data_IF_803222974127
#
_entry.id   IF_803222974127
#
_cell.length_a   1.000
_cell.length_b   1.000
_cell.length_c   1.000
_cell.angle_alpha   90.00
_cell.angle_beta   90.00
_cell.angle_gamma   90.00
#
_symmetry.space_group_name_H-M   'P 1'
#
loop_
_entity.id
_entity.type
_entity.pdbx_description
1 polymer ?
#
# COMPACT_ATOMS: atom_id res chain seq x y z
N UNK A 1 -2.00 -5.82 29.95
CA UNK A 1 -2.33 -5.70 29.00
C UNK A 1 -2.64 -7.13 28.55
N UNK A 2 -3.92 -7.25 27.39
CA UNK A 2 -4.24 -8.30 27.10
C UNK A 2 -3.68 -8.68 25.55
N UNK A 3 -3.21 -10.11 26.14
CA UNK A 3 -2.33 -10.74 24.54
C UNK A 3 -2.79 -10.17 23.00
N UNK A 4 -1.67 -9.99 22.30
CA UNK A 4 -2.19 -9.78 20.85
C UNK A 4 -3.03 -10.62 19.94
N UNK A 5 -3.75 -10.07 19.29
CA UNK A 5 -4.91 -11.05 18.54
C UNK A 5 -3.92 -11.85 17.65
N UNK A 6 -3.60 -11.26 17.43
CA UNK A 6 -1.85 -11.71 16.05
C UNK A 6 -0.86 -11.60 16.61
N UNK A 7 0.20 -12.71 16.19
CA UNK A 7 1.85 -12.00 16.74
C UNK A 7 2.64 -12.35 15.00
N UNK A 8 2.96 -10.94 14.79
CA UNK A 8 3.69 -10.92 13.80
C UNK A 8 4.64 -12.03 13.67
N UNK A 9 5.90 -12.42 12.76
CA UNK A 9 6.89 -12.91 12.64
C UNK A 9 7.72 -13.21 11.40
N UNK A 10 8.88 -12.72 11.86
CA UNK A 10 9.57 -12.58 10.67
C UNK A 10 10.51 -13.92 10.25
N UNK A 11 10.15 -14.35 9.38
CA UNK A 11 10.91 -16.03 9.42
C UNK A 11 11.91 -15.61 7.71
N UNK A 12 13.08 -15.59 8.21
CA UNK A 12 14.26 -15.75 7.22
C UNK A 12 14.59 -16.99 6.76
N UNK A 13 14.36 -16.95 5.24
CA UNK A 13 14.78 -18.45 4.64
C UNK A 13 16.29 -18.29 4.37
N UNK A 14 16.59 -17.03 4.37
CA UNK A 14 18.55 -17.78 4.41
C UNK A 14 19.29 -17.59 5.21
N UNK A 15 18.35 -17.58 6.17
CA UNK A 15 19.12 -18.04 7.98
C UNK A 15 18.68 -19.21 8.85
N UNK A 16 19.95 -19.73 9.61
CA UNK A 16 19.47 -21.18 10.22
C UNK A 16 18.14 -20.79 10.37
N UNK A 17 17.21 -21.89 10.85
CA UNK A 17 15.80 -21.70 10.64
C UNK A 17 15.47 -23.00 11.64
N UNK A 18 14.92 -23.27 12.95
CA UNK A 18 13.75 -24.36 12.95
C UNK A 18 13.25 -24.90 11.86
N UNK A 19 12.96 -26.32 11.56
CA UNK A 19 12.04 -26.80 10.93
C UNK A 19 10.80 -26.34 10.81
N UNK A 20 10.47 -25.72 9.23
CA UNK A 20 9.22 -24.69 9.12
C UNK A 20 7.74 -25.18 9.31
N UNK A 21 7.80 -26.66 9.50
CA UNK A 21 6.68 -27.30 9.98
C UNK A 21 6.41 -27.13 11.06
N UNK A 22 7.25 -26.88 12.47
CA UNK A 22 7.07 -26.18 13.59
C UNK A 22 6.42 -25.09 14.21
N UNK A 23 6.25 -24.55 12.93
CA UNK A 23 5.10 -23.05 13.33
C UNK A 23 3.66 -23.55 12.88
N UNK A 24 3.07 -24.85 12.91
CA UNK A 24 1.85 -24.82 12.27
C UNK A 24 1.67 -25.09 14.19
N UNK A 25 2.92 -25.31 15.48
CA UNK A 25 2.12 -25.16 16.63
C UNK A 25 1.93 -24.24 17.05
N UNK A 26 2.54 -23.07 16.33
CA UNK A 26 1.74 -21.70 17.16
C UNK A 26 0.52 -21.46 17.76
N UNK A 27 0.29 -20.49 18.25
CA UNK A 27 -0.75 -19.81 18.72
C UNK A 27 -1.14 -18.44 17.21
N UNK A 28 -2.29 -17.81 17.02
CA UNK A 28 -2.61 -16.95 16.45
C UNK A 28 -1.52 -16.35 15.28
N UNK A 29 -1.12 -16.73 14.56
CA UNK A 29 0.55 -16.22 13.71
C UNK A 29 0.10 -15.52 12.37
N UNK A 30 0.61 -14.62 12.26
CA UNK A 30 1.01 -13.64 10.94
C UNK A 30 2.42 -13.76 10.53
N UNK A 31 2.75 -15.04 9.92
CA UNK A 31 3.76 -15.47 9.11
C UNK A 31 4.74 -14.59 7.91
N UNK A 32 5.59 -13.77 8.04
CA UNK A 32 5.97 -13.13 6.80
C UNK A 32 7.58 -14.05 6.40
N UNK A 33 7.45 -14.41 5.35
CA UNK A 33 8.81 -14.88 5.37
C UNK A 33 9.76 -14.28 4.10
N UNK A 34 10.99 -14.42 4.22
CA UNK A 34 11.93 -13.54 3.69
C UNK A 34 12.80 -14.40 3.35
N UNK A 35 13.99 -13.69 1.92
CA UNK A 35 15.14 -14.41 1.77
C UNK A 35 15.91 -12.94 1.79
N UNK A 36 16.85 -12.65 2.47
CA UNK A 36 17.62 -11.48 2.90
C UNK A 36 16.65 -10.17 2.83
N UNK A 37 17.01 -9.25 1.71
CA UNK A 37 16.20 -7.95 1.78
C UNK A 37 14.45 -8.21 1.06
N UNK A 38 14.22 -9.23 0.71
CA UNK A 38 13.25 -9.46 -0.21
C UNK A 38 12.35 -10.04 0.43
N UNK A 39 11.13 -9.93 0.63
CA UNK A 39 9.74 -10.50 1.02
C UNK A 39 9.57 -11.63 -0.07
N UNK A 40 9.18 -12.55 0.26
CA UNK A 40 8.28 -14.17 -0.35
C UNK A 40 6.96 -14.28 -0.31
N UNK A 41 6.55 -14.03 0.52
CA UNK A 41 5.24 -13.93 1.27
C UNK A 41 4.45 -14.20 2.83
N UNK A 42 3.10 -14.41 2.29
CA UNK A 42 2.76 -14.12 3.79
C UNK A 42 1.77 -15.23 4.47
N UNK A 43 1.71 -15.71 5.62
CA UNK A 43 0.85 -16.63 6.04
C UNK A 43 -0.33 -16.19 7.23
N UNK A 44 -1.44 -16.69 7.49
CA UNK A 44 -2.43 -16.61 8.74
C UNK A 44 -2.38 -17.99 9.12
N UNK A 45 -1.89 -18.31 10.45
CA UNK A 45 -2.21 -19.33 10.69
C UNK A 45 -3.69 -19.10 12.14
N UNK A 46 -4.44 -20.02 12.18
CA UNK A 46 -5.49 -19.68 13.08
C UNK A 46 -5.46 -20.87 13.93
N UNK A 47 -5.84 -20.47 15.79
CA UNK A 47 -5.71 -21.68 16.53
C UNK A 47 -6.29 -23.27 16.07
N UNK A 48 -7.57 -22.60 15.56
CA UNK A 48 -8.30 -23.95 15.27
C UNK A 48 -8.20 -24.31 13.72
N UNK A 49 -6.84 -24.39 13.21
CA UNK A 49 -6.79 -25.03 12.50
C UNK A 49 -5.22 -25.93 12.36
N UNK A 50 -6.24 -27.35 12.96
CA UNK A 50 -4.94 -28.69 12.68
C UNK A 50 -4.12 -28.71 11.32
N UNK A 51 -2.98 -28.20 11.49
CA UNK A 51 -2.28 -28.39 10.06
C UNK A 51 -1.04 -29.11 10.32
N UNK A 52 -1.08 -30.09 9.73
CA UNK A 52 -0.16 -31.35 9.57
C UNK A 52 0.95 -30.74 8.81
N UNK A 53 2.11 -31.13 8.87
CA UNK A 53 3.35 -30.55 8.45
C UNK A 53 2.93 -30.64 6.92
N UNK A 54 2.24 -31.49 6.14
CA UNK A 54 1.83 -31.77 4.97
C UNK A 54 1.23 -30.39 4.32
N UNK A 55 0.11 -30.21 5.45
CA UNK A 55 -0.88 -29.40 4.65
C UNK A 55 0.09 -27.91 5.22
N UNK A 56 0.14 -27.29 6.20
CA UNK A 56 1.40 -26.04 6.28
C UNK A 56 2.11 -26.27 5.16
N UNK A 57 3.12 -27.39 4.59
CA UNK A 57 3.66 -27.02 3.93
C UNK A 57 3.00 -26.55 2.20
N UNK A 58 1.94 -27.11 1.64
CA UNK A 58 1.11 -26.89 0.62
C UNK A 58 0.83 -25.64 0.84
N UNK A 59 0.14 -25.30 2.21
CA UNK A 59 0.06 -23.46 2.24
C UNK A 59 1.13 -22.75 1.88
N UNK A 60 2.38 -23.26 2.29
CA UNK A 60 3.40 -22.47 2.53
C UNK A 60 4.26 -22.08 0.72
N UNK A 61 3.80 -23.31 0.26
CA UNK A 61 4.27 -23.39 -1.35
C UNK A 61 3.11 -21.88 -2.09
N UNK A 62 1.78 -22.30 -1.51
CA UNK A 62 1.13 -21.50 -2.43
C UNK A 62 1.09 -19.83 -2.07
N UNK A 63 1.97 -19.58 -0.47
CA UNK A 63 2.04 -18.43 -0.53
C UNK A 63 2.88 -17.98 -1.05
N UNK A 64 4.23 -18.95 -1.51
CA UNK A 64 5.58 -18.06 -1.85
C UNK A 64 5.54 -18.16 -3.30
N UNK A 65 4.78 -18.98 -3.88
CA UNK A 65 5.00 -18.75 -5.34
C UNK A 65 4.80 -17.93 -6.27
N UNK A 66 4.09 -17.19 -6.03
CA UNK A 66 4.37 -16.04 -6.99
C UNK A 66 5.70 -15.25 -6.82
N UNK A 67 6.26 -14.83 -5.65
CA UNK A 67 7.59 -14.17 -5.35
C UNK A 67 8.64 -15.40 -6.24
N UNK A 68 8.42 -16.49 -5.72
CA UNK A 68 9.63 -17.92 -6.56
C UNK A 68 9.07 -17.97 -7.84
N UNK A 69 8.22 -17.67 -8.32
CA UNK A 69 8.57 -17.91 -9.70
C UNK A 69 9.27 -16.56 -10.57
N UNK A 70 9.04 -15.46 -10.19
CA UNK A 70 10.39 -14.63 -10.13
C UNK A 70 11.29 -14.84 -10.08
N UNK A 71 12.08 -14.60 -8.84
CA UNK A 71 13.23 -14.82 -8.24
C UNK A 71 13.69 -15.78 -8.34
N UNK A 72 13.35 -17.22 -8.70
CA UNK A 72 13.89 -18.58 -7.89
C UNK A 72 13.05 -19.51 -8.69
N UNK A 73 12.45 -19.54 -10.24
CA UNK A 73 11.72 -20.46 -10.86
C UNK A 73 12.02 -21.74 -11.11
N UNK A 74 13.19 -22.25 -10.87
CA UNK A 74 13.68 -23.31 -10.45
C UNK A 74 12.89 -24.09 -9.62
N UNK A 75 12.84 -23.31 -8.22
CA UNK A 75 12.13 -23.67 -6.75
C UNK A 75 10.25 -24.08 -6.89
N UNK A 76 10.29 -23.65 -8.28
CA UNK A 76 8.56 -23.92 -8.04
C UNK A 76 8.64 -25.13 -9.34
N UNK A 77 8.88 -25.37 -10.24
CA UNK A 77 9.09 -26.39 -11.45
C UNK A 77 9.84 -27.64 -10.47
N UNK A 78 10.88 -27.82 -9.61
CA UNK A 78 11.12 -29.22 -9.26
C UNK A 78 11.06 -29.38 -7.63
N UNK A 79 10.15 -30.45 -7.36
CA UNK A 79 9.70 -30.95 -6.30
C UNK A 79 10.85 -31.12 -5.58
N UNK A 80 12.00 -31.56 -5.63
CA UNK A 80 12.88 -32.22 -4.94
C UNK A 80 14.00 -30.76 -4.30
N UNK A 81 14.25 -29.69 -5.01
CA UNK A 81 14.71 -28.72 -4.66
C UNK A 81 13.28 -27.65 -3.68
N UNK A 82 12.45 -27.99 -3.70
CA UNK A 82 11.48 -27.16 -2.83
C UNK A 82 11.57 -28.20 -1.44
N UNK A 83 11.80 -29.51 -1.53
CA UNK A 83 11.76 -30.04 -0.09
C UNK A 83 13.40 -29.97 0.43
N UNK A 84 14.27 -29.80 -0.17
CA UNK A 84 15.65 -29.65 0.21
C UNK A 84 15.54 -28.24 1.03
N UNK A 85 15.02 -26.99 0.46
CA UNK A 85 14.56 -25.96 1.23
C UNK A 85 14.40 -26.28 2.52
N UNK A 86 12.56 -26.59 2.58
CA UNK A 86 12.10 -26.73 3.65
C UNK A 86 12.25 -27.60 4.67
N UNK A 87 13.31 -29.15 4.11
CA UNK A 87 13.14 -29.93 5.21
C UNK A 87 14.68 -30.04 5.91
N UNK A 88 15.55 -29.23 5.04
CA UNK A 88 16.78 -29.46 5.69
C UNK A 88 17.94 -28.09 5.68
N UNK A 89 17.02 -26.85 5.82
CA UNK A 89 17.02 -25.63 5.76
C UNK A 89 18.60 -25.52 4.61
N UNK A 90 18.86 -26.26 3.62
CA UNK A 90 19.99 -26.28 3.06
C UNK A 90 19.64 -25.19 1.85
N UNK A 91 19.60 -23.70 2.47
CA UNK A 91 19.84 -22.47 1.76
C UNK A 91 20.76 -22.74 0.28
N UNK A 92 22.34 -23.10 0.51
CA UNK A 92 23.44 -22.53 -0.33
C UNK A 92 23.08 -22.77 -1.43
N UNK A 93 22.27 -23.50 -2.22
CA UNK A 93 22.38 -23.85 -3.73
C UNK A 93 21.56 -22.31 -4.06
N UNK A 94 20.56 -21.66 -2.89
CA UNK A 94 19.65 -21.34 -3.75
C UNK A 94 20.75 -19.39 -3.02
N UNK A 95 21.43 -19.39 -2.46
CA UNK A 95 21.78 -18.19 -1.75
C UNK A 95 22.51 -17.70 -3.21
N UNK A 96 22.62 -18.34 -4.05
CA UNK A 96 23.49 -17.04 -5.83
C UNK A 96 22.11 -16.89 -6.38
N UNK A 97 21.34 -17.74 -6.20
CA UNK A 97 20.00 -17.47 -6.93
C UNK A 97 19.20 -16.52 -6.56
N UNK A 98 19.04 -15.74 -4.79
CA UNK A 98 18.91 -14.63 -4.95
C UNK A 98 20.05 -13.34 -4.68
N UNK A 99 20.64 -14.07 -4.10
CA UNK A 99 21.95 -12.70 -4.24
C UNK A 99 21.89 -11.44 -5.31
N UNK A 100 21.57 -12.71 -7.12
CA UNK A 100 21.50 -11.67 -8.17
C UNK A 100 20.63 -10.39 -8.12
N UNK A 101 19.71 -10.61 -6.97
CA UNK A 101 18.00 -9.85 -6.68
C UNK A 101 18.71 -8.26 -5.42
N UNK A 102 19.63 -8.95 -5.08
CA UNK A 102 19.97 -8.16 -4.06
C UNK A 102 21.07 -7.25 -4.74
N UNK A 103 21.58 -6.08 -4.13
CA UNK A 103 22.34 -4.80 -4.62
C UNK A 103 23.77 -5.22 -4.06
N UNK A 104 25.13 -5.23 -5.31
CA UNK A 104 26.19 -5.23 -4.53
C UNK A 104 27.07 -4.64 -3.51
N UNK A 105 26.19 -3.67 -3.52
CA UNK A 105 26.58 -1.87 -3.22
C UNK A 105 24.98 -1.02 -3.24
N UNK A 106 24.81 -0.18 -2.28
CA UNK A 106 24.05 0.81 -2.43
C UNK A 106 24.93 2.26 -2.46
N UNK A 107 24.35 3.21 -2.83
CA UNK A 107 25.08 4.13 -2.84
C UNK A 107 24.33 4.79 -1.46
N UNK A 108 25.16 6.18 -1.06
CA UNK A 108 24.82 6.50 0.57
C UNK A 108 23.48 7.12 0.41
N UNK A 109 23.47 8.28 -0.72
CA UNK A 109 22.02 8.86 -0.97
C UNK A 109 21.99 9.22 -2.56
N UNK A 110 20.44 9.25 -2.59
CA UNK A 110 20.18 9.27 -4.11
C UNK A 110 19.11 10.17 -4.61
N UNK A 111 18.75 10.77 -5.68
CA UNK A 111 18.13 12.00 -6.03
C UNK A 111 16.76 11.71 -5.78
N UNK A 112 15.85 11.63 -4.90
CA UNK A 112 14.84 11.65 -4.39
C UNK A 112 14.32 12.27 -3.20
N UNK A 113 13.23 13.39 -4.04
CA UNK A 113 13.07 13.89 -2.61
C UNK A 113 11.38 13.17 -2.19
N UNK A 114 11.78 12.83 -0.65
CA UNK A 114 10.72 12.09 0.00
C UNK A 114 9.40 13.09 0.80
N UNK A 115 8.02 12.76 0.25
CA UNK A 115 7.29 13.97 0.96
C UNK A 115 6.30 13.16 2.35
N UNK A 116 6.21 13.58 3.13
CA UNK A 116 5.63 13.49 4.36
C UNK A 116 4.47 14.11 4.77
N UNK A 117 3.63 13.86 4.82
CA UNK A 117 2.16 15.14 4.83
C UNK A 117 1.80 14.48 6.58
N UNK A 118 1.78 15.60 7.22
CA UNK A 118 1.53 15.62 8.42
C UNK A 118 0.51 16.23 8.73
N UNK A 119 -0.10 16.41 10.14
CA UNK A 119 -1.62 17.04 10.48
C UNK A 119 -1.59 16.84 11.96
N UNK A 120 -0.71 17.87 12.91
CA UNK A 120 -0.72 18.04 14.32
C UNK A 120 -0.29 16.26 15.07
N UNK A 121 0.61 15.87 14.13
CA UNK A 121 0.85 14.49 14.89
C UNK A 121 2.73 14.53 15.18
N UNK A 122 2.95 15.01 15.73
CA UNK A 122 4.49 15.44 15.74
C UNK A 122 5.25 14.16 16.27
N UNK A 123 4.54 13.45 17.14
CA UNK A 123 5.10 12.44 17.78
C UNK A 123 4.72 10.91 16.55
N UNK A 124 4.53 10.87 15.77
CA UNK A 124 4.43 10.36 14.45
C UNK A 124 5.52 10.23 13.28
N UNK A 125 5.80 11.71 13.03
CA UNK A 125 6.35 12.73 12.78
C UNK A 125 8.16 12.62 13.21
N UNK A 126 8.30 12.34 14.40
CA UNK A 126 9.70 12.13 14.86
C UNK A 126 10.42 11.15 14.77
N UNK A 127 9.33 9.90 14.62
CA UNK A 127 9.82 8.79 14.96
C UNK A 127 9.83 8.44 13.16
N UNK A 128 9.14 8.70 12.08
CA UNK A 128 9.31 8.73 11.05
C UNK A 128 10.47 9.18 10.25
N UNK A 129 11.22 10.81 10.41
CA UNK A 129 12.10 11.16 10.38
C UNK A 129 13.30 10.56 11.17
N UNK A 130 13.33 10.17 12.36
CA UNK A 130 14.23 9.46 13.14
C UNK A 130 14.88 7.75 11.75
N UNK A 131 14.26 7.27 11.54
CA UNK A 131 14.07 6.11 10.88
C UNK A 131 14.63 6.48 9.09
N UNK A 132 14.13 7.49 8.89
CA UNK A 132 14.22 7.99 7.13
C UNK A 132 16.11 8.27 7.29
N UNK A 133 15.85 8.98 8.21
CA UNK A 133 17.78 9.71 9.04
C UNK A 133 18.90 7.98 9.05
N UNK A 134 18.53 6.58 9.63
CA UNK A 134 18.84 5.76 10.02
C UNK A 134 18.62 5.34 8.51
N UNK A 135 18.43 5.45 7.42
CA UNK A 135 18.93 4.65 6.19
C UNK A 135 20.38 4.29 5.56
N UNK A 136 20.90 3.51 5.40
CA UNK A 136 21.92 3.08 4.89
C UNK A 136 22.40 4.19 3.07
N UNK A 137 21.11 4.15 2.83
CA UNK A 137 20.24 5.03 1.35
C UNK A 137 19.67 5.80 1.73
N UNK A 138 20.21 7.41 2.14
CA UNK A 138 19.22 8.28 2.45
C UNK A 138 18.58 8.83 1.18
N UNK A 139 17.35 9.54 1.33
CA UNK A 139 16.96 10.44 -0.23
C UNK A 139 17.80 11.78 -0.05
N UNK A 140 18.26 12.39 -0.79
CA UNK A 140 18.48 13.97 -1.20
C UNK A 140 17.81 15.08 0.08
N UNK A 141 16.31 14.59 -0.03
CA UNK A 141 15.34 15.85 0.91
C UNK A 141 14.48 14.78 1.07
N UNK A 142 14.43 15.47 2.59
CA UNK A 142 13.12 15.34 2.83
C UNK A 142 12.35 16.46 3.42
N UNK A 143 11.10 16.51 2.48
CA UNK A 143 9.45 17.49 2.81
C UNK A 143 8.68 16.95 3.63
N UNK A 144 8.48 17.84 4.75
CA UNK A 144 7.47 17.45 5.80
C UNK A 144 6.64 18.70 5.42
N UNK A 145 5.12 18.22 4.61
CA UNK A 145 4.25 19.28 4.71
C UNK A 145 3.42 19.18 6.08
N UNK A 146 3.81 20.07 6.25
CA UNK A 146 2.79 20.36 7.79
C UNK A 146 1.02 21.03 6.98
N UNK A 147 0.04 20.20 7.29
CA UNK A 147 -1.07 20.32 6.57
C UNK A 147 -2.35 21.25 7.83
N UNK A 148 -2.65 22.16 7.05
CA UNK A 148 -3.69 23.31 8.37
C UNK A 148 -3.06 22.99 9.59
N UNK A 149 -2.59 23.30 10.40
CA UNK A 149 -1.38 23.28 11.89
C UNK A 149 -2.39 23.99 12.47
N UNK A 150 -2.32 22.94 14.15
CA UNK A 150 -3.23 23.98 14.69
C UNK A 150 -2.36 24.39 16.26
N UNK A 151 -0.89 23.97 16.18
CA UNK A 151 0.58 24.52 16.85
C UNK A 151 1.92 24.16 16.20
N UNK A 152 3.20 24.64 16.16
CA UNK A 152 4.52 24.51 15.77
C UNK A 152 5.25 23.52 15.73
N UNK A 153 4.26 22.37 16.59
CA UNK A 153 4.86 20.95 17.17
C UNK A 153 5.71 20.34 15.95
N UNK A 154 4.77 20.10 14.60
CA UNK A 154 5.45 19.50 13.69
C UNK A 154 6.49 20.00 13.09
N UNK A 155 7.12 21.45 13.13
CA UNK A 155 7.96 22.58 12.92
C UNK A 155 9.39 21.93 13.76
N UNK A 156 8.87 22.39 15.29
CA UNK A 156 9.74 21.98 16.06
C UNK A 156 10.76 20.49 15.57
N UNK A 157 9.96 19.66 15.23
CA UNK A 157 10.45 18.13 14.89
C UNK A 157 11.04 18.00 13.63
N UNK A 158 10.52 19.09 12.74
CA UNK A 158 11.33 19.05 11.38
C UNK A 158 12.98 19.73 11.61
N UNK A 159 12.75 20.51 12.21
CA UNK A 159 13.50 21.57 12.48
C UNK A 159 15.22 20.60 13.23
N UNK A 160 15.13 19.73 14.33
CA UNK A 160 16.00 18.70 14.56
C UNK A 160 16.90 18.27 13.83
N UNK A 161 15.90 17.51 12.11
CA UNK A 161 16.51 16.97 11.21
C UNK A 161 17.48 17.80 10.18
N UNK A 162 18.69 17.03 9.66
CA UNK A 162 19.26 18.16 8.33
C UNK A 162 18.35 17.47 7.18
N UNK A 163 18.53 17.92 6.01
CA UNK A 163 18.43 17.96 4.95
C UNK A 163 16.29 17.44 4.95
N UNK A 164 15.83 18.13 5.82
CA UNK A 164 14.41 18.34 5.72
C UNK A 164 13.86 19.64 5.70
N UNK A 165 13.06 19.94 4.55
CA UNK A 165 12.49 21.03 4.11
C UNK A 165 10.74 20.91 4.71
N UNK A 166 10.82 21.90 5.56
CA UNK A 166 9.15 22.49 6.12
C UNK A 166 8.47 23.10 5.42
N UNK A 167 7.57 22.67 4.95
CA UNK A 167 6.27 23.39 4.32
C UNK A 167 5.04 23.07 4.83
N UNK A 168 5.03 24.98 5.65
CA UNK A 168 3.19 25.27 5.78
C UNK A 168 2.11 25.22 4.54
N UNK A 169 1.05 23.84 5.04
CA UNK A 169 0.19 24.49 3.96
C UNK A 169 -1.49 24.96 4.42
N UNK A 170 -1.27 25.92 4.73
CA UNK A 170 -2.55 26.34 5.12
C UNK A 170 -3.95 25.94 4.86
N UNK A 171 -4.21 24.94 4.15
CA UNK A 171 -5.51 24.77 3.85
C UNK A 171 -5.79 22.95 3.87
N UNK A 172 -6.39 22.65 4.49
CA UNK A 172 -6.55 21.41 5.26
C UNK A 172 -7.20 20.68 3.78
N UNK A 173 -6.31 19.68 3.55
CA UNK A 173 -6.80 18.34 2.97
C UNK A 173 -5.53 17.82 2.36
N UNK A 174 -5.50 16.13 2.13
CA UNK A 174 -4.08 15.23 1.98
C UNK A 174 -3.95 15.31 0.66
N UNK A 175 -4.79 15.80 -0.09
CA UNK A 175 -4.31 15.94 -1.75
C UNK A 175 -3.55 17.18 -1.97
N UNK A 176 -4.29 18.37 -0.98
CA UNK A 176 -3.49 19.76 -0.93
C UNK A 176 -2.24 19.68 -0.78
N UNK A 177 -1.98 18.95 0.65
CA UNK A 177 -0.47 18.52 1.77
C UNK A 177 0.17 17.90 0.46
N UNK A 178 -0.36 16.76 -0.64
CA UNK A 178 0.60 16.37 -1.48
C UNK A 178 1.07 17.24 -2.60
N UNK A 179 0.10 17.87 -3.19
CA UNK A 179 0.09 19.02 -4.36
C UNK A 179 1.22 20.03 -3.98
N UNK A 180 1.00 20.12 -2.78
CA UNK A 180 2.31 21.10 -2.10
C UNK A 180 3.62 20.56 -1.65
N UNK A 181 3.75 19.50 -1.36
CA UNK A 181 5.41 18.89 -1.55
C UNK A 181 5.55 18.15 -3.05
N UNK A 182 4.83 17.99 -3.98
CA UNK A 182 5.07 18.22 -5.08
C UNK A 182 5.59 19.07 -5.91
N UNK A 183 5.48 20.33 -5.43
CA UNK A 183 5.33 21.39 -6.26
C UNK A 183 7.05 21.87 -5.76
N UNK A 184 7.45 21.36 -4.03
CA UNK A 184 8.31 22.07 -3.40
C UNK A 184 9.90 20.73 -3.63
N UNK A 185 9.14 19.62 -4.40
CA UNK A 185 10.20 18.84 -4.23
C UNK A 185 11.14 19.44 -5.56
N UNK A 186 12.42 19.06 -5.41
CA UNK A 186 13.25 20.21 -6.04
C UNK A 186 14.46 18.02 -7.47
N UNK A 187 14.06 17.12 -6.58
CA UNK A 187 14.76 16.30 -7.47
C UNK A 187 13.75 15.55 -8.56
N UNK A 188 14.25 15.00 -9.60
CA UNK A 188 12.95 14.01 -11.12
C UNK A 188 12.20 12.98 -9.81
N UNK A 189 12.43 12.29 -9.20
CA UNK A 189 11.94 11.80 -8.29
C UNK A 189 11.11 11.97 -7.02
N UNK A 190 9.94 12.08 -7.35
CA UNK A 190 9.25 12.53 -5.59
C UNK A 190 8.68 10.96 -4.96
N UNK A 191 8.51 10.52 -4.05
CA UNK A 191 7.93 9.82 -2.97
C UNK A 191 7.46 10.00 -1.74
N UNK A 192 6.33 9.18 -1.94
CA UNK A 192 5.84 9.43 -0.35
C UNK A 192 5.65 8.73 0.33
N UNK A 193 5.17 9.02 1.25
CA UNK A 193 5.02 8.04 2.91
C UNK A 193 4.20 8.41 3.80
N UNK A 194 3.58 7.72 4.83
CA UNK A 194 3.39 8.46 5.79
C UNK A 194 3.66 8.88 7.18
N UNK A 195 3.27 9.80 8.05
CA UNK A 195 3.76 10.06 9.04
C UNK A 195 3.68 8.45 10.19
N UNK A 196 2.88 7.81 10.13
CA UNK A 196 2.95 6.19 10.83
C UNK A 196 3.23 5.34 10.01
N UNK A 197 4.49 5.64 9.07
CA UNK A 197 4.60 4.05 8.48
C UNK A 197 5.93 3.89 8.84
N UNK A 198 6.65 2.70 8.73
CA UNK A 198 8.35 2.22 9.18
C UNK A 198 8.42 2.13 7.77
N UNK A 199 9.78 2.42 7.02
CA UNK A 199 10.12 1.93 6.13
C UNK A 199 11.02 1.01 5.91
N UNK A 200 11.07 0.05 4.98
CA UNK A 200 12.53 -0.60 5.23
C UNK A 200 13.82 -0.38 5.05
N UNK A 201 14.40 -0.84 5.48
CA UNK A 201 16.37 -0.39 5.08
C UNK A 201 16.79 -0.49 3.40
N UNK A 202 15.78 -0.84 2.82
CA UNK A 202 16.22 -0.74 1.43
C UNK A 202 15.38 0.30 0.48
N UNK A 203 14.59 0.87 1.21
CA UNK A 203 13.00 1.24 0.61
C UNK A 203 13.34 2.49 -0.30
N UNK A 204 14.37 3.41 -0.24
CA UNK A 204 14.65 4.79 -0.69
C UNK A 204 15.78 4.24 -2.08
N UNK A 205 16.37 2.87 -1.55
CA UNK A 205 17.29 2.75 -2.81
C UNK A 205 16.38 2.16 -4.01
N UNK A 206 15.34 0.76 -3.32
CA UNK A 206 14.65 0.28 -4.14
C UNK A 206 13.93 1.34 -5.07
N UNK A 207 13.22 2.19 -4.43
CA UNK A 207 12.12 2.70 -4.86
C UNK A 207 13.24 3.70 -6.36
N UNK A 208 14.39 4.44 -6.13
CA UNK A 208 15.17 4.93 -6.94
C UNK A 208 15.40 3.84 -7.99
N UNK A 209 15.48 2.61 -7.34
CA UNK A 209 16.48 1.76 -8.67
C UNK A 209 15.22 1.16 -9.18
N UNK A 210 13.41 1.60 -9.42
CA UNK A 210 12.62 1.60 -10.39
C UNK A 210 12.87 2.61 -11.23
N UNK A 211 13.30 3.88 -10.65
CA UNK A 211 12.85 4.95 -11.87
C UNK A 211 14.17 5.26 -12.44
N UNK A 212 15.26 3.94 -12.87
CA UNK A 212 16.40 3.65 -13.36
C UNK A 212 15.88 3.48 -14.78
N UNK A 213 14.51 2.54 -14.78
CA UNK A 213 13.83 2.31 -16.05
C UNK A 213 12.93 3.67 -16.91
N UNK A 214 13.26 4.41 -17.44
CA UNK A 214 13.16 5.33 -18.02
C UNK A 214 11.50 5.74 -18.62
N UNK A 215 10.92 4.18 -18.54
CA UNK A 215 9.45 4.08 -19.18
C UNK A 215 8.73 4.20 -17.94
N UNK A 216 9.24 3.93 -16.82
CA UNK A 216 8.31 4.06 -15.29
C UNK A 216 8.00 5.31 -15.51
N UNK A 217 6.80 5.93 -15.24
CA UNK A 217 6.18 6.99 -15.00
C UNK A 217 5.66 7.33 -13.37
N UNK A 218 5.16 6.00 -12.56
CA UNK A 218 5.40 5.83 -11.12
C UNK A 218 5.25 5.03 -10.91
N UNK A 219 5.52 4.46 -9.12
CA UNK A 219 5.66 3.43 -8.47
C UNK A 219 4.49 2.93 -7.10
N UNK A 220 4.45 2.31 -7.20
CA UNK A 220 3.91 1.65 -5.96
C UNK A 220 4.80 0.68 -5.37
N UNK A 221 4.50 0.18 -4.21
CA UNK A 221 5.20 -0.61 -3.26
C UNK A 221 4.54 -1.26 -2.39
N UNK A 222 4.83 -2.57 -2.00
CA UNK A 222 4.74 -3.72 -0.76
C UNK A 222 4.47 -3.14 0.31
N UNK A 223 3.22 -3.15 0.94
CA UNK A 223 2.64 -2.72 2.57
C UNK A 223 2.58 -3.71 3.59
N UNK A 224 3.13 -3.76 4.16
CA UNK A 224 2.89 -5.18 5.50
C UNK A 224 2.14 -4.65 6.91
N UNK A 225 1.35 -5.01 7.39
CA UNK A 225 0.88 -4.52 8.97
C UNK A 225 2.39 -4.61 9.98
N UNK A 226 2.41 -3.36 10.12
CA UNK A 226 3.47 -3.56 11.46
C UNK A 226 2.50 -4.32 12.61
N UNK A 227 1.62 -4.25 12.70
CA UNK A 227 1.08 -4.53 13.98
C UNK A 227 -0.24 -5.00 13.54
N UNK A 228 -0.93 -6.25 14.62
CA UNK A 228 -2.35 -6.91 14.28
C UNK A 228 -2.93 -7.51 15.90
N UNK A 229 -2.81 -6.66 16.69
CA UNK A 229 -3.19 -6.78 18.05
C UNK A 229 -4.83 -6.42 18.30
N UNK A 230 -5.47 -5.78 17.20
CA UNK A 230 -6.69 -5.96 17.80
C UNK A 230 -7.48 -6.37 16.58
N UNK A 231 -8.82 -6.92 16.82
CA UNK A 231 -9.61 -7.30 15.66
C UNK A 231 -10.02 -6.01 14.87
N UNK A 232 -9.96 -5.54 14.92
CA UNK A 232 -9.45 -3.97 13.98
C UNK A 232 -8.15 -3.88 12.78
N UNK A 233 -7.47 -4.08 13.40
CA UNK A 233 -6.31 -4.10 12.86
C UNK A 233 -6.20 -5.86 11.85
N UNK A 234 -6.58 -6.90 12.55
CA UNK A 234 -6.89 -7.94 11.41
C UNK A 234 -8.15 -7.75 10.52
N UNK A 235 -9.03 -7.59 10.78
CA UNK A 235 -9.99 -7.47 10.26
C UNK A 235 -9.57 -6.48 8.85
N UNK A 236 -9.07 -5.33 8.95
CA UNK A 236 -8.56 -4.24 8.30
C UNK A 236 -7.40 -5.17 6.67
N UNK A 237 -6.44 -5.58 7.93
CA UNK A 237 -5.36 -6.67 6.90
C UNK A 237 -5.75 -7.68 6.39
N UNK A 238 -6.92 -8.23 6.55
CA UNK A 238 -7.70 -9.84 5.60
C UNK A 238 -8.43 -9.52 4.80
N UNK A 239 -9.22 -8.11 4.46
CA UNK A 239 -10.13 -7.38 3.99
C UNK A 239 -9.66 -6.19 3.08
N UNK A 240 -9.19 -5.67 3.79
CA UNK A 240 -8.91 -4.10 3.08
C UNK A 240 -7.44 -4.01 3.15
N UNK A 241 -6.48 -5.08 2.97
CA UNK A 241 -5.13 -4.90 2.75
C UNK A 241 -5.00 -3.81 1.39
N UNK A 242 -3.39 -3.33 2.28
CA UNK A 242 -2.81 -2.36 0.99
C UNK A 242 -1.61 -3.98 0.40
N UNK A 243 -1.42 -5.03 0.85
CA UNK A 243 -0.67 -5.62 0.20
C UNK A 243 -1.09 -6.31 -1.14
N UNK A 244 -0.43 -6.02 -1.69
CA UNK A 244 -0.59 -6.17 -3.81
C UNK A 244 0.02 -7.06 -3.95
N UNK A 245 0.64 -8.22 -3.10
CA UNK A 245 1.43 -9.29 -3.37
C UNK A 245 2.98 -9.24 -3.16
N UNK A 246 3.94 -10.40 -3.81
CA UNK A 246 5.15 -10.33 -3.48
C UNK A 246 6.12 -10.44 -4.87
N UNK A 247 5.21 -10.44 -6.15
CA UNK A 247 5.79 -10.54 -7.07
C UNK A 247 5.79 -8.79 -7.85
N UNK A 248 6.58 -8.55 -8.78
CA UNK A 248 6.65 -7.40 -9.77
C UNK A 248 5.48 -7.16 -10.31
N UNK A 249 4.82 -5.86 -10.63
CA UNK A 249 3.83 -5.84 -11.37
C UNK A 249 4.21 -4.74 -12.32
N UNK A 250 3.93 -4.54 -13.65
CA UNK A 250 3.53 -3.83 -14.78
C UNK A 250 2.15 -3.06 -15.40
N UNK A 251 1.72 -1.92 -14.82
CA UNK A 251 0.27 -1.41 -15.40
C UNK A 251 0.21 -0.79 -16.44
N UNK A 252 0.11 -0.82 -17.79
CA UNK A 252 0.21 -0.46 -18.66
C UNK A 252 -1.42 0.41 -19.33
N UNK A 253 -1.76 1.29 -20.03
CA UNK A 253 -3.09 1.26 -20.89
C UNK A 253 -3.84 0.05 -21.31
N UNK A 254 -3.10 -1.29 -21.49
CA UNK A 254 -3.51 -2.60 -21.36
C UNK A 254 -4.47 -3.31 -20.38
N UNK A 255 -4.02 -2.54 -18.65
CA UNK A 255 -4.51 -2.80 -18.04
C UNK A 255 -5.81 -1.99 -17.93
N UNK A 256 -5.93 -0.86 -17.78
CA UNK A 256 -7.51 -0.03 -18.11
C UNK A 256 -8.15 -0.17 -19.97
N UNK A 257 -7.95 -0.51 -20.43
CA UNK A 257 -8.56 -1.11 -21.54
C UNK A 257 -9.09 -2.51 -21.42
N UNK A 258 -8.10 -3.51 -20.55
CA UNK A 258 -9.29 -4.72 -20.48
C UNK A 258 -10.16 -5.14 -19.41
N UNK A 259 -10.09 -3.81 -19.09
CA UNK A 259 -10.72 -3.99 -17.57
C UNK A 259 -11.62 -2.76 -17.67
N UNK A 260 -12.04 -2.27 -18.64
CA UNK A 260 -13.17 -0.74 -18.89
C UNK A 260 -14.29 -1.39 -18.86
N UNK A 261 -14.35 -2.42 -19.37
CA UNK A 261 -15.99 -2.60 -19.34
C UNK A 261 -16.66 -3.41 -17.63
N UNK A 262 -16.01 -3.56 -17.08
CA UNK A 262 -15.94 -3.26 -15.51
C UNK A 262 -15.87 -2.42 -14.46
N UNK A 263 -15.02 -0.86 -15.02
CA UNK A 263 -14.23 -0.07 -14.46
C UNK A 263 -13.41 -0.47 -13.84
N UNK A 264 -12.10 0.13 -14.26
CA UNK A 264 -11.00 -0.50 -13.98
C UNK A 264 -10.46 -0.56 -12.69
N UNK A 265 -10.13 -1.49 -12.06
CA UNK A 265 -9.43 -1.61 -10.38
C UNK A 265 -8.78 -1.06 -10.16
N UNK A 266 -7.66 0.04 -10.73
CA UNK A 266 -6.73 0.87 -10.31
C UNK A 266 -6.69 0.97 -8.83
N UNK A 267 -7.57 0.70 -7.96
CA UNK A 267 -7.31 0.60 -6.51
C UNK A 267 -6.44 -0.72 -6.26
N UNK A 268 -6.33 -1.34 -7.06
CA UNK A 268 -5.86 -2.61 -6.57
C UNK A 268 -3.96 -2.59 -7.29
N UNK A 269 -3.92 -1.30 -7.43
CA UNK A 269 -1.85 -0.90 -8.14
C UNK A 269 -1.66 -0.24 -7.19
N UNK A 270 -1.97 -0.15 -5.64
CA UNK A 270 -1.02 0.06 -4.64
C UNK A 270 -1.87 0.75 -3.18
N UNK A 271 -1.27 1.77 -2.77
CA UNK A 271 -1.77 2.86 -1.65
C UNK A 271 -0.65 4.29 -1.68
N UNK A 272 -1.33 5.05 -1.32
CA UNK A 272 -0.41 6.52 -1.34
C UNK A 272 0.24 6.45 -0.03
N UNK A 273 0.43 5.30 1.06
CA UNK A 273 1.41 5.19 1.98
C UNK A 273 2.74 5.01 1.64
N UNK A 274 2.72 4.06 0.15
CA UNK A 274 4.25 3.58 -0.92
C UNK A 274 3.82 3.56 -2.04
N UNK A 275 4.28 4.97 -2.32
CA UNK A 275 3.87 5.39 -3.78
C UNK A 275 5.31 6.52 -4.07
N UNK A 276 5.39 6.23 -5.52
CA UNK A 276 6.77 7.61 -6.28
C UNK A 276 6.30 7.79 -7.79
N UNK A 277 6.26 9.05 -8.13
CA UNK A 277 6.45 9.40 -9.55
C UNK A 277 7.62 10.22 -9.78
N UNK A 278 7.37 10.34 -11.07
CA UNK A 278 8.24 10.86 -11.84
C UNK A 278 7.87 12.53 -11.73
N UNK A 279 9.34 13.47 -11.28
CA UNK A 279 7.91 15.11 -10.82
C UNK A 279 7.24 15.18 -12.52
N UNK A 280 7.91 14.89 -13.51
CA UNK A 280 7.42 14.93 -14.76
C UNK A 280 6.27 15.31 -15.17
N UNK A 281 5.51 13.71 -14.49
CA UNK A 281 4.10 13.17 -14.67
C UNK A 281 3.12 14.25 -14.50
N UNK A 282 3.39 15.53 -13.25
CA UNK A 282 2.82 16.04 -12.46
C UNK A 282 2.30 17.43 -13.61
N UNK A 283 3.16 17.27 -15.39
CA UNK A 283 2.81 18.36 -16.40
C UNK A 283 2.07 17.58 -17.07
N UNK A 284 2.37 16.33 -17.02
CA UNK A 284 1.56 15.75 -18.63
C UNK A 284 0.26 15.34 -17.90
N UNK A 285 -0.07 14.75 -16.53
CA UNK A 285 -1.63 14.03 -16.10
C UNK A 285 -2.04 15.43 -15.32
N UNK A 286 -1.64 16.19 -14.69
CA UNK A 286 -1.94 17.17 -13.43
C UNK A 286 -1.90 16.54 -12.07
N UNK A 287 -1.87 17.65 -11.29
CA UNK A 287 -1.93 17.17 -9.63
C UNK A 287 -2.46 16.33 -9.10
N UNK A 288 -2.54 15.87 -7.95
CA UNK A 288 -3.25 15.33 -6.96
C UNK A 288 -5.13 16.34 -7.27
N UNK A 289 -6.07 15.10 -7.27
CA UNK A 289 -7.31 16.14 -7.76
C UNK A 289 -7.88 16.36 -5.78
N UNK A 290 -7.88 18.04 -5.68
CA UNK A 290 -7.65 17.98 -4.34
C UNK A 290 -9.44 18.25 -3.85
N UNK A 291 -10.00 17.71 -4.45
CA UNK A 291 -11.88 17.55 -3.87
C UNK A 291 -11.70 15.76 -3.30
N UNK A 292 -10.78 14.73 -3.84
CA UNK A 292 -10.71 13.55 -3.36
C UNK A 292 -9.60 14.05 -2.22
N UNK A 293 -9.61 12.58 -1.61
CA UNK A 293 -9.15 12.01 -0.36
C UNK A 293 -9.80 12.95 1.12
N UNK A 294 -8.79 12.65 2.17
CA UNK A 294 -8.83 12.84 2.87
C UNK A 294 -9.13 15.05 3.50
N UNK A 295 -10.04 14.89 4.12
CA UNK A 295 -10.43 16.68 3.91
C UNK A 295 -11.71 16.91 3.15
N UNK A 296 -12.35 16.23 2.14
CA UNK A 296 -12.37 16.48 0.83
C UNK A 296 -13.85 15.33 0.81
N UNK A 297 -13.23 14.58 -0.40
CA UNK A 297 -14.55 13.32 -0.39
C UNK A 297 -14.33 12.00 0.27
N UNK A 298 -12.85 11.79 1.24
CA UNK A 298 -12.30 10.72 2.29
C UNK A 298 -11.18 10.05 1.99
N UNK A 299 -11.46 9.65 0.46
CA UNK A 299 -9.97 8.67 -0.05
C UNK A 299 -10.13 8.61 -1.28
N UNK A 300 -9.02 7.74 -2.16
CA UNK A 300 -8.91 7.07 -3.68
C UNK A 300 -7.92 8.89 -4.24
N UNK A 301 -7.80 9.93 -3.65
CA UNK A 301 -6.61 10.65 -4.90
C UNK A 301 -5.74 9.82 -4.96
N UNK A 302 -5.11 9.03 -4.50
CA UNK A 302 -4.51 8.25 -5.34
C UNK A 302 -4.81 7.09 -6.11
N UNK A 303 -5.56 6.62 -6.11
CA UNK A 303 -6.38 5.78 -7.38
C UNK A 303 -6.83 6.53 -8.47
N UNK A 304 -7.56 7.57 -8.51
CA UNK A 304 -7.74 8.65 -9.02
C UNK A 304 -6.48 8.89 -9.98
N UNK A 305 -5.23 9.33 -9.62
CA UNK A 305 -4.11 9.50 -10.12
C UNK A 305 -3.40 8.65 -10.83
N UNK A 306 -3.71 7.12 -10.51
CA UNK A 306 -3.35 6.03 -11.14
C UNK A 306 -4.08 5.76 -12.15
N UNK A 307 -5.33 5.96 -12.32
CA UNK A 307 -6.43 5.74 -13.76
C UNK A 307 -5.76 6.85 -14.38
N UNK A 308 -5.24 8.15 -14.30
CA UNK A 308 -4.91 9.27 -15.24
C UNK A 308 -3.78 9.15 -15.83
N UNK A 309 -2.47 8.54 -15.18
CA UNK A 309 -1.02 8.18 -15.83
C UNK A 309 -1.56 6.61 -16.97
N UNK A 310 -2.36 5.85 -16.20
CA UNK A 310 -2.71 4.57 -17.17
C UNK A 310 -3.80 5.17 -18.43
N UNK A 311 -4.45 5.82 -18.16
CA UNK A 311 -5.09 6.39 -19.62
C UNK A 311 -4.90 7.21 -20.22
N UNK A 312 -3.04 8.15 -19.80
CA UNK A 312 -2.03 8.69 -20.92
C UNK A 312 -1.77 7.81 -21.52
N UNK A 313 -1.96 6.84 -21.36
CA UNK A 313 -0.64 4.90 -21.80
C UNK A 313 0.86 5.48 -21.10
N UNK A 314 0.51 6.14 -20.02
CA UNK A 314 2.01 5.99 -19.54
C UNK A 314 2.10 4.60 -18.06
N UNK A 315 3.02 4.13 -18.33
CA UNK A 315 3.42 2.65 -16.97
C UNK A 315 3.62 3.06 -15.76
N UNK A 316 2.72 2.36 -15.11
CA UNK A 316 3.57 1.84 -13.08
C UNK A 316 3.83 1.10 -13.02
N UNK A 317 4.79 0.99 -12.45
CA UNK A 317 5.61 -0.35 -11.69
C UNK A 317 5.57 -0.78 -10.02
N UNK A 318 4.37 -2.02 -10.12
CA UNK A 318 4.75 -2.35 -8.93
C UNK A 318 5.79 -2.62 -8.17
N UNK A 319 6.56 -2.36 -7.20
CA UNK A 319 8.06 -3.03 -6.87
C UNK A 319 7.61 -3.67 -5.70
N UNK A 320 7.42 -4.74 -5.28
CA UNK A 320 7.57 -5.34 -4.10
C UNK A 320 8.85 -5.33 -2.89
N UNK A 321 9.91 -4.74 -3.96
CA UNK A 321 11.16 -4.60 -2.77
C UNK A 321 11.08 -3.29 -2.06
N UNK A 322 10.90 -2.40 -2.71
CA UNK A 322 9.89 -1.04 -1.42
C UNK A 322 9.11 -1.20 -1.24
N UNK A 323 9.61 -1.40 0.04
CA UNK A 323 8.46 -2.21 1.93
C UNK A 323 8.53 -1.35 2.48
N UNK A 324 7.22 -1.03 3.33
CA UNK A 324 6.59 -0.47 3.90
C UNK A 324 5.68 -1.22 4.98
N UNK A 325 5.53 -0.75 6.61
CA UNK A 325 5.27 -1.61 7.57
C UNK A 325 4.04 -0.34 7.76
N UNK A 326 2.99 -0.42 7.92
CA UNK A 326 1.60 0.35 8.06
C UNK A 326 1.24 0.27 9.40
N UNK A 327 0.80 1.07 9.96
CA UNK A 327 0.16 0.95 11.56
C UNK A 327 -1.61 0.93 10.92
N UNK A 328 -2.18 -0.29 11.65
CA UNK A 328 -3.68 0.06 11.20
C UNK A 328 -4.42 0.32 12.93
N UNK A 329 -5.52 1.03 12.03
CA UNK A 329 -6.75 1.43 13.39
C UNK A 329 -7.05 0.42 14.15
N UNK A 330 -6.52 0.37 15.13
CA UNK A 330 -6.49 -0.14 17.06
C UNK A 330 -8.20 -0.75 17.21
N UNK A 331 -8.97 0.72 17.31
CA UNK A 331 -10.63 0.76 17.19
C UNK A 331 -11.52 0.71 16.44
N UNK A 332 -12.44 -0.38 16.47
CA UNK A 332 -13.97 -0.63 15.34
C UNK A 332 -13.97 0.41 15.30
N UNK A 333 -14.42 1.38 15.97
CA UNK A 333 -15.00 2.89 15.80
C UNK A 333 -14.00 3.61 14.18
N UNK A 334 -13.13 3.67 14.81
CA UNK A 334 -12.17 4.22 13.73
C UNK A 334 -11.76 3.75 12.40
N UNK A 335 -11.78 2.49 12.56
CA UNK A 335 -11.86 1.69 11.39
C UNK A 335 -12.98 1.41 10.33
N UNK A 336 -14.52 1.55 11.11
CA UNK A 336 -15.42 2.11 10.38
C UNK A 336 -15.80 3.28 9.83
N UNK A 337 -15.30 4.52 10.28
CA UNK A 337 -15.17 5.56 10.22
C UNK A 337 -14.20 5.65 8.71
N UNK A 338 -12.86 5.18 8.87
CA UNK A 338 -11.92 5.45 7.68
C UNK A 338 -12.76 4.27 6.51
N UNK A 339 -13.31 3.19 6.82
CA UNK A 339 -14.10 2.34 5.51
C UNK A 339 -15.16 3.26 5.40
N UNK A 340 -15.89 4.08 5.38
CA UNK A 340 -16.78 5.04 5.43
C UNK A 340 -16.33 6.18 4.44
N UNK A 341 -14.88 6.70 4.77
CA UNK A 341 -14.26 7.70 3.91
C UNK A 341 -13.90 7.22 2.50
N UNK A 342 -13.33 5.51 2.45
CA UNK A 342 -12.89 4.73 1.54
C UNK A 342 -13.90 4.66 0.67
N UNK A 343 -15.29 3.94 1.12
CA UNK A 343 -16.42 4.07 0.37
C UNK A 343 -16.75 5.36 -0.12
N UNK A 344 -16.81 6.40 0.20
CA UNK A 344 -17.48 7.72 -0.18
C UNK A 344 -16.69 8.25 -1.03
N UNK A 345 -14.89 8.60 -0.87
CA UNK A 345 -14.15 8.73 -1.95
C UNK A 345 -14.15 7.94 -2.79
N UNK A 346 -13.90 6.67 -3.25
CA UNK A 346 -14.26 5.52 -3.56
C UNK A 346 -14.99 6.07 -5.10
N UNK A 347 -16.65 6.20 -4.66
CA UNK A 347 -17.88 6.49 -4.97
C UNK A 347 -17.86 7.71 -6.05
N UNK A 348 -16.88 9.26 -5.59
CA UNK A 348 -16.84 9.97 -6.02
C UNK A 348 -15.91 9.82 -6.89
N UNK A 349 -14.41 9.44 -7.31
CA UNK A 349 -13.53 8.94 -7.99
C UNK A 349 -14.48 7.81 -8.79
N UNK A 350 -15.24 6.74 -8.79
CA UNK A 350 -15.71 5.75 -10.00
C UNK A 350 -16.64 6.75 -10.79
N UNK A 351 -17.08 7.61 -10.37
CA UNK A 351 -18.40 8.64 -11.05
C UNK A 351 -17.36 9.98 -11.94
N UNK A 352 -15.94 10.35 -11.36
CA UNK A 352 -15.50 11.13 -12.01
C UNK A 352 -14.69 10.23 -13.31
N UNK A 353 -14.21 9.37 -13.27
CA UNK A 353 -13.26 8.62 -13.96
C UNK A 353 -14.85 7.77 -14.95
N UNK A 354 -15.91 7.55 -14.69
CA UNK A 354 -17.00 7.31 -15.43
C UNK A 354 -17.33 8.45 -16.44
N UNK A 355 -16.65 9.82 -16.05
CA UNK A 355 -17.36 11.09 -17.07
C UNK A 355 -15.67 10.94 -18.21
N UNK A 356 -14.97 11.17 -17.33
CA UNK A 356 -13.79 10.70 -18.30
C UNK A 356 -13.85 9.98 -19.42
N UNK A 357 -14.28 8.76 -19.33
CA UNK A 357 -14.36 7.63 -20.43
C UNK A 357 -15.64 6.84 -19.87
N UNK A 358 -16.90 7.19 -21.01
CA UNK A 358 -18.14 6.69 -20.88
C UNK A 358 -18.17 5.22 -21.24
N UNK A 359 -17.49 4.89 -21.54
CA UNK A 359 -17.27 2.78 -22.30
C UNK A 359 -16.87 2.45 -21.08
N UNK A 360 -16.62 3.24 -19.65
CA UNK A 360 -16.22 2.66 -18.57
C UNK A 360 -17.13 1.75 -17.66
N UNK A 361 -16.95 1.01 -17.07
CA UNK A 361 -18.00 -0.22 -16.21
C UNK A 361 -18.31 0.52 -14.89
N UNK A 362 -18.37 1.50 -14.65
CA UNK A 362 -18.30 2.03 -13.37
C UNK A 362 -19.45 2.52 -12.60
N UNK A 363 -20.53 3.19 -13.49
CA UNK A 363 -21.68 3.17 -12.88
C UNK A 363 -22.62 1.53 -12.58
N UNK A 364 -22.24 0.79 -13.65
CA UNK A 364 -22.60 -0.70 -13.71
C UNK A 364 -22.45 -1.27 -12.09
N UNK A 365 -20.87 -0.99 -12.15
CA UNK A 365 -20.01 -1.17 -11.03
C UNK A 365 -20.74 -1.18 -9.59
N UNK A 366 -21.46 0.40 -9.72
CA UNK A 366 -21.71 0.85 -8.04
C UNK A 366 -23.29 0.85 -8.14
N UNK A 367 -24.00 0.61 -9.57
CA UNK A 367 -25.33 0.69 -9.09
C UNK A 367 -25.76 -0.91 -9.21
N UNK A 368 -24.89 -2.40 -9.75
CA UNK A 368 -25.69 -3.61 -10.04
C UNK A 368 -24.48 -4.34 -9.16
N UNK A 369 -23.25 -4.13 -9.12
CA UNK A 369 -22.12 -4.96 -8.79
C UNK A 369 -21.96 -4.87 -7.45
N UNK A 370 -21.63 -3.89 -6.68
CA UNK A 370 -21.76 -3.61 -5.76
C UNK A 370 -23.19 -4.04 -4.61
N UNK A 371 -24.17 -3.49 -5.34
CA UNK A 371 -25.62 -4.09 -4.33
C UNK A 371 -25.66 -5.49 -3.96
N UNK A 372 -25.28 -6.18 -5.43
CA UNK A 372 -25.38 -7.13 -5.68
C UNK A 372 -24.57 -8.38 -4.60
N UNK A 373 -23.29 -7.54 -4.14
CA UNK A 373 -22.23 -8.10 -3.32
C UNK A 373 -22.76 -7.77 -1.98
N UNK A 374 -23.55 -6.90 -1.74
CA UNK A 374 -23.63 -6.42 -0.38
C UNK A 374 -24.59 -6.95 0.16
N UNK A 375 -25.52 -7.34 -0.91
CA UNK A 375 -26.94 -8.51 -0.60
C UNK A 375 -26.33 -9.66 0.08
N UNK A 376 -25.93 -10.65 -0.90
CA UNK A 376 -24.76 -11.68 -0.40
C UNK A 376 -23.99 -11.29 1.12
N UNK A 377 -23.48 -10.19 1.46
CA UNK A 377 -22.75 -10.08 2.61
C UNK A 377 -23.68 -10.07 3.91
N UNK A 378 -24.55 -9.62 3.15
CA UNK A 378 -25.85 -9.14 4.59
C UNK A 378 -26.04 -10.46 4.94
N UNK A 379 -26.77 -11.31 3.72
CA UNK A 379 -27.17 -12.74 4.30
C UNK A 379 -26.01 -13.59 5.17
N UNK A 380 -25.04 -13.21 4.27
CA UNK A 380 -23.91 -14.61 5.04
C UNK A 380 -23.79 -13.81 6.64
N UNK A 381 -23.93 -12.39 7.02
CA UNK A 381 -23.24 -11.44 8.28
C UNK A 381 -24.48 -11.91 9.13
N UNK A 382 -25.71 -12.59 8.87
CA UNK A 382 -27.34 -12.58 9.42
C UNK A 382 -26.94 -13.95 10.42
N UNK A 383 -26.99 -13.34 12.12
CA UNK A 383 -27.52 -12.06 12.56
C UNK A 383 -26.27 -11.17 13.60
N UNK A 384 -25.49 -12.15 13.35
CA UNK A 384 -24.66 -11.35 14.18
C UNK A 384 -23.43 -10.85 13.56
N UNK A 385 -22.88 -10.36 11.92
CA UNK A 385 -22.15 -9.47 11.79
C UNK A 385 -20.54 -9.19 12.38
N UNK A 386 -19.76 -10.32 12.00
CA UNK A 386 -18.56 -10.37 12.55
C UNK A 386 -17.27 -10.60 11.34
N UNK A 387 -16.58 -10.30 11.67
CA UNK A 387 -15.22 -9.94 10.69
C UNK A 387 -15.38 -9.38 9.75
N UNK A 388 -15.47 -10.07 8.30
CA UNK A 388 -15.80 -9.26 7.13
C UNK A 388 -16.93 -8.38 7.62
N UNK A 389 -17.84 -9.15 7.83
CA UNK A 389 -19.36 -8.53 7.66
C UNK A 389 -19.57 -7.44 8.84
N UNK A 390 -18.83 -6.82 9.85
CA UNK A 390 -18.60 -6.00 10.89
C UNK A 390 -18.61 -4.44 10.19
N UNK A 391 -18.23 -4.43 8.84
CA UNK A 391 -18.16 -3.33 8.53
C UNK A 391 -18.95 -2.95 7.18
N UNK A 392 -19.73 -3.97 6.76
CA UNK A 392 -21.13 -3.46 5.76
C UNK A 392 -21.41 -2.13 5.97
N UNK A 393 -22.13 -1.83 7.30
CA UNK A 393 -22.76 -0.82 7.11
C UNK A 393 -22.01 0.47 6.97
N UNK A 394 -20.88 0.36 7.29
CA UNK A 394 -19.88 1.76 7.17
C UNK A 394 -19.61 1.59 5.48
N UNK A 395 -19.44 0.23 5.05
CA UNK A 395 -19.19 0.47 3.43
C UNK A 395 -20.45 0.89 2.90
N UNK A 396 -21.65 0.51 3.23
CA UNK A 396 -22.75 0.66 2.22
C UNK A 396 -23.52 2.61 2.07
N UNK A 397 -23.22 2.93 3.60
CA UNK A 397 -23.41 3.99 4.23
C UNK A 397 -22.28 5.05 3.16
N UNK A 398 -21.11 5.24 3.33
CA UNK A 398 -19.97 5.56 2.51
C UNK A 398 -20.65 5.99 0.89
N UNK A 399 -20.62 4.76 0.43
CA UNK A 399 -21.25 4.70 -0.84
C UNK A 399 -22.26 6.01 -1.29
N UNK A 400 -23.53 5.65 -0.38
CA UNK A 400 -24.82 6.83 -0.25
C UNK A 400 -24.03 8.05 0.12
N UNK A 401 -23.48 8.29 1.01
CA UNK A 401 -22.64 9.53 1.38
C UNK A 401 -21.87 10.02 0.00
N UNK A 402 -21.09 9.41 -0.61
CA UNK A 402 -20.37 10.12 -2.04
C UNK A 402 -21.57 10.30 -3.40
N UNK A 403 -22.54 9.35 -3.12
CA UNK A 403 -23.55 9.68 -4.28
C UNK A 403 -23.78 11.44 -4.05
N UNK A 404 -24.18 11.49 -2.97
CA UNK A 404 -24.76 12.69 -2.02
C UNK A 404 -23.67 14.23 -2.50
N UNK A 405 -22.22 13.63 -1.87
CA UNK A 405 -21.32 14.41 -2.22
C UNK A 405 -20.61 14.91 -3.94
N UNK A 406 -21.47 13.84 -4.67
CA UNK A 406 -20.54 13.91 -5.95
C UNK A 406 -21.91 15.04 -6.51
N UNK A 407 -23.30 14.68 -6.25
CA UNK A 407 -24.53 15.18 -6.71
C UNK A 407 -23.83 16.79 -6.19
N UNK A 408 -23.90 17.32 -5.23
CA UNK A 408 -23.35 18.22 -4.11
C UNK A 408 -22.20 19.59 -4.59
N UNK A 409 -21.37 18.56 -5.19
CA UNK A 409 -19.98 19.28 -5.72
C UNK A 409 -19.62 19.23 -7.22
N UNK A 410 -20.56 18.33 -7.87
CA UNK A 410 -20.76 18.20 -8.92
C UNK A 410 -20.01 19.62 -10.22
N UNK A 411 -20.06 20.32 -9.91
CA UNK A 411 -19.74 21.56 -10.97
C UNK A 411 -18.09 21.93 -10.38
N UNK A 412 -17.96 21.96 -9.09
CA UNK A 412 -16.09 21.74 -8.80
C UNK A 412 -15.63 20.72 -9.03
N UNK A 413 -15.88 19.32 -9.14
CA UNK A 413 -15.45 18.15 -9.39
C UNK A 413 -15.46 17.99 -11.15
N UNK A 414 -16.56 18.60 -11.75
CA UNK A 414 -16.14 18.29 -12.67
C UNK A 414 -15.04 19.56 -13.58
N UNK A 415 -15.03 20.76 -13.18
CA UNK A 415 -13.76 21.80 -13.07
C UNK A 415 -12.49 21.02 -12.78
N UNK A 416 -12.55 20.23 -11.71
CA UNK A 416 -11.46 19.54 -11.67
C UNK A 416 -10.64 18.56 -12.86
N UNK A 417 -11.57 18.09 -13.89
CA UNK A 417 -11.21 17.39 -14.93
C UNK A 417 -10.59 18.19 -16.02
N UNK A 418 -10.45 19.60 -15.96
CA UNK A 418 -9.84 20.23 -17.17
C UNK A 418 -8.92 21.01 -16.76
N UNK A 419 -8.35 20.46 -15.58
CA UNK A 419 -6.95 21.15 -15.24
C UNK A 419 -5.93 19.74 -15.16
#
# INVERSE_FOLDING_TARGET
MQPPLYTIKHIRLDEPHAPLHTFCLAPRSYLVFWWGQIALGHLYLEIREQLTAETFYVKLRKALKPALRQYAPQLVEDDEAWQQLISEGNTAALQDTFARHNPESIPAEVPVSVVICTRNRAVYLDKCLEQLHQLSCVPREIIVVDNAPLDNSSYQVASKYRKVVYVKEPKAGLDIARNTGALSATCEVVAYTDDDVLVHPMWVYRLWQTFQDKSVAAMTGLIIAAQLHTRAQVNFEKYWSFNRGYADKVYTGDFIHSTLSIGPPVWEIGAGANMAFRKSIFEQVGLFNEYLDVGAAGCNGDSEMWYRILAKGLTIHYNPRAIVFHEHRRETGRLKNQIFYYMRGFTVAALLQQRQKEEAGYKRHLYYVLPKFYLELIRKGFPYYRSRTSTIWAEMTGIVSGLIYYKKNQQKLLKSLSK
#
